data_IF_856639732418
#
_entry.id   IF_856639732418
#
_cell.length_a   1.000
_cell.length_b   1.000
_cell.length_c   1.000
_cell.angle_alpha   90.00
_cell.angle_beta   90.00
_cell.angle_gamma   90.00
#
_symmetry.space_group_name_H-M   'P 1'
#
loop_
_entity.id
_entity.type
_entity.pdbx_description
1 polymer ?
#
# COMPACT_ATOMS: atom_id res chain seq x y z
N UNK A 1 -26.77 -16.45 24.09
CA UNK A 1 -26.77 -17.81 23.82
C UNK A 1 -25.51 -18.53 24.14
N UNK A 2 -25.30 -19.50 24.98
CA UNK A 2 -24.14 -19.99 24.66
C UNK A 2 -23.75 -20.94 24.23
N UNK A 3 -23.39 -20.64 22.82
CA UNK A 3 -23.31 -21.53 21.85
C UNK A 3 -21.97 -22.44 22.32
N UNK A 4 -22.48 -24.32 22.55
CA UNK A 4 -21.27 -24.74 22.31
C UNK A 4 -20.73 -24.63 21.20
N UNK A 5 -19.66 -24.59 20.37
CA UNK A 5 -18.60 -24.85 19.66
C UNK A 5 -18.89 -26.63 18.67
N UNK A 6 -19.40 -27.35 19.40
CA UNK A 6 -19.63 -28.69 19.05
C UNK A 6 -20.42 -29.07 18.04
N UNK A 7 -20.84 -28.11 16.90
CA UNK A 7 -21.34 -28.75 15.94
C UNK A 7 -20.77 -27.71 14.82
N UNK A 8 -20.12 -28.26 14.52
CA UNK A 8 -18.85 -27.97 13.24
C UNK A 8 -19.15 -27.73 11.97
N UNK A 9 -20.86 -28.54 11.97
CA UNK A 9 -21.32 -28.23 10.56
C UNK A 9 -22.90 -28.43 10.49
N UNK A 10 -23.24 -26.78 9.97
CA UNK A 10 -24.78 -25.97 10.06
C UNK A 10 -24.77 -26.05 9.00
N UNK A 11 -26.55 -26.75 9.18
CA UNK A 11 -27.61 -26.30 7.77
C UNK A 11 -27.41 -24.72 7.54
N UNK A 12 -28.12 -24.52 6.24
CA UNK A 12 -28.17 -23.21 5.91
C UNK A 12 -29.25 -22.51 6.45
N UNK A 13 -30.26 -22.99 7.30
CA UNK A 13 -31.21 -22.17 8.33
C UNK A 13 -30.60 -21.71 9.86
N UNK A 14 -29.53 -22.66 10.08
CA UNK A 14 -28.44 -22.36 11.53
C UNK A 14 -27.70 -21.65 10.83
N UNK A 15 -26.98 -21.87 9.71
CA UNK A 15 -26.17 -20.87 9.60
C UNK A 15 -26.36 -19.23 9.65
N UNK A 16 -27.75 -19.06 9.40
CA UNK A 16 -28.46 -17.73 8.77
C UNK A 16 -29.10 -17.09 9.89
N UNK A 17 -29.58 -18.29 11.06
CA UNK A 17 -29.73 -17.53 12.25
C UNK A 17 -28.32 -17.25 13.03
N UNK A 18 -27.15 -17.65 13.16
CA UNK A 18 -26.70 -17.25 13.58
C UNK A 18 -25.97 -15.98 13.18
N UNK A 19 -25.62 -15.63 11.98
CA UNK A 19 -24.94 -14.22 11.30
C UNK A 19 -26.06 -13.58 11.20
N UNK A 20 -27.93 -13.41 11.45
CA UNK A 20 -28.80 -12.70 11.97
C UNK A 20 -28.41 -12.44 13.52
N UNK A 21 -27.74 -13.05 14.41
CA UNK A 21 -27.82 -12.96 15.41
C UNK A 21 -26.35 -11.76 16.14
N UNK A 22 -25.94 -11.48 15.39
CA UNK A 22 -24.59 -10.62 14.90
C UNK A 22 -24.86 -9.00 14.82
N UNK A 23 -24.91 -8.41 15.78
CA UNK A 23 -25.55 -7.06 15.65
C UNK A 23 -24.82 -5.97 14.98
N UNK A 24 -23.68 -6.65 14.60
CA UNK A 24 -22.47 -5.31 13.04
C UNK A 24 -23.42 -5.50 12.03
N UNK A 25 -22.58 -4.53 11.17
CA UNK A 25 -22.82 -4.94 10.02
C UNK A 25 -21.58 -5.92 9.43
N UNK A 26 -22.04 -6.10 8.12
CA UNK A 26 -21.78 -7.02 7.29
C UNK A 26 -21.06 -6.27 5.84
N UNK A 27 -19.64 -6.89 5.80
CA UNK A 27 -19.10 -6.75 4.02
C UNK A 27 -19.18 -7.99 3.27
N UNK A 28 -19.59 -7.66 1.89
CA UNK A 28 -18.97 -9.06 0.79
C UNK A 28 -17.85 -8.84 0.27
N UNK A 29 -16.80 -9.54 0.56
CA UNK A 29 -15.24 -9.86 0.12
C UNK A 29 -15.62 -10.96 -0.96
N UNK A 30 -15.39 -10.38 -2.16
CA UNK A 30 -14.85 -11.59 -3.55
C UNK A 30 -13.77 -12.31 -3.59
N UNK A 31 -13.73 -13.44 -3.50
CA UNK A 31 -12.72 -14.42 -3.78
C UNK A 31 -12.58 -14.36 -4.99
N UNK A 32 -10.96 -15.01 -5.32
CA UNK A 32 -10.38 -15.17 -6.51
C UNK A 32 -11.16 -16.25 -6.94
N UNK A 33 -11.38 -16.31 -8.69
CA UNK A 33 -12.04 -17.79 -9.27
C UNK A 33 -11.64 -19.05 -8.86
N UNK A 34 -10.06 -19.18 -7.97
CA UNK A 34 -9.85 -20.41 -8.28
C UNK A 34 -10.32 -21.06 -5.99
N UNK A 35 -11.15 -19.99 -5.57
CA UNK A 35 -11.38 -19.98 -4.09
C UNK A 35 -12.88 -20.12 -3.93
N UNK A 36 -12.78 -21.20 -3.11
CA UNK A 36 -14.56 -21.73 -2.32
C UNK A 36 -14.44 -21.49 -1.59
N UNK A 37 -15.80 -20.81 -0.96
CA UNK A 37 -16.69 -20.29 -1.53
C UNK A 37 -16.24 -18.74 -2.65
N UNK A 38 -17.04 -18.51 -3.66
CA UNK A 38 -16.65 -17.17 -4.42
C UNK A 38 -16.57 -15.64 -3.29
N UNK A 39 -17.43 -16.04 -2.38
CA UNK A 39 -17.59 -14.86 -1.79
C UNK A 39 -17.35 -15.00 0.03
N UNK A 40 -16.78 -14.23 0.67
CA UNK A 40 -16.54 -14.25 2.30
C UNK A 40 -17.48 -13.35 2.51
N UNK A 41 -18.61 -13.84 3.32
CA UNK A 41 -19.66 -12.14 4.69
C UNK A 41 -18.82 -12.54 5.42
N UNK A 42 -18.21 -11.13 5.80
CA UNK A 42 -17.55 -10.71 7.28
C UNK A 42 -18.11 -9.95 8.14
N UNK A 43 -18.48 -9.86 9.16
CA UNK A 43 -18.60 -8.90 10.19
C UNK A 43 -17.42 -7.56 10.23
N UNK A 44 -18.03 -6.52 10.47
CA UNK A 44 -17.24 -5.46 10.22
C UNK A 44 -16.96 -4.94 11.83
N UNK A 45 -16.19 -4.22 12.36
CA UNK A 45 -16.11 -3.80 13.59
C UNK A 45 -17.67 -2.71 14.39
N UNK A 46 -17.67 -2.21 15.50
CA UNK A 46 -18.81 -1.26 15.29
C UNK A 46 -17.81 0.12 14.85
N UNK A 47 -18.74 0.93 14.78
CA UNK A 47 -17.66 2.48 14.33
C UNK A 47 -17.54 2.93 15.73
N UNK A 48 -16.61 3.39 15.59
CA UNK A 48 -15.89 4.33 16.95
C UNK A 48 -14.97 5.57 16.44
N UNK A 49 -14.97 6.68 17.06
CA UNK A 49 -15.02 8.00 16.61
C UNK A 49 -13.58 8.52 17.33
N UNK A 50 -13.41 7.89 18.51
CA UNK A 50 -12.82 8.16 19.48
C UNK A 50 -11.70 7.15 20.01
N UNK A 51 -10.75 7.26 21.16
CA UNK A 51 -9.76 6.36 21.47
C UNK A 51 -10.40 6.58 22.97
N UNK A 52 -11.68 5.89 23.84
CA UNK A 52 -12.18 6.57 24.69
C UNK A 52 -11.16 6.07 25.78
N UNK A 53 -10.56 4.64 25.51
CA UNK A 53 -9.65 4.21 26.52
C UNK A 53 -8.65 4.62 26.72
N UNK A 54 -8.61 5.49 25.38
CA UNK A 54 -6.50 5.52 25.43
C UNK A 54 -6.06 5.17 23.66
N UNK A 55 -4.73 5.04 23.21
CA UNK A 55 -3.92 4.32 22.31
C UNK A 55 -3.23 3.47 23.08
N UNK A 56 -3.37 1.85 22.40
CA UNK A 56 -2.44 0.84 22.88
C UNK A 56 -2.14 0.60 21.34
N UNK A 57 -2.31 0.90 20.36
CA UNK A 57 -2.23 0.37 18.57
C UNK A 57 -2.27 1.34 17.52
N UNK A 58 -1.59 1.38 16.73
CA UNK A 58 -1.73 2.02 15.53
C UNK A 58 -1.36 0.95 14.35
N UNK A 59 -2.51 0.72 13.77
CA UNK A 59 -1.92 0.33 12.54
C UNK A 59 -2.23 1.27 11.01
N UNK A 60 -1.08 1.03 10.24
CA UNK A 60 -1.24 2.03 8.58
C UNK A 60 -0.64 1.67 7.74
N UNK A 61 -1.45 2.04 6.39
CA UNK A 61 -1.43 1.43 5.18
C UNK A 61 0.59 2.38 5.23
N UNK A 62 1.26 1.39 3.57
CA UNK A 62 2.26 2.13 3.27
C UNK A 62 1.64 2.79 2.23
N UNK A 63 1.12 2.54 1.41
CA UNK A 63 0.88 2.92 0.22
C UNK A 63 0.19 4.14 0.33
N UNK A 64 -0.16 5.70 0.03
CA UNK A 64 -0.91 6.36 -0.32
C UNK A 64 -1.22 7.30 1.49
N UNK A 65 -0.87 6.04 2.41
CA UNK A 65 -0.76 6.72 3.81
C UNK A 65 0.31 6.89 4.36
N UNK A 66 1.55 6.42 4.18
CA UNK A 66 3.06 6.25 4.31
C UNK A 66 4.20 7.24 3.53
N UNK A 67 3.80 6.75 2.44
CA UNK A 67 4.63 7.32 1.13
C UNK A 67 3.92 7.14 0.41
N UNK A 68 4.00 7.79 -1.28
CA UNK A 68 3.90 8.16 -2.37
C UNK A 68 3.91 7.25 -3.39
N UNK A 69 3.95 5.89 -3.20
CA UNK A 69 4.43 4.76 -4.12
C UNK A 69 3.08 4.55 -5.18
N UNK A 70 2.29 5.10 -5.11
CA UNK A 70 1.14 5.45 -6.21
C UNK A 70 1.47 6.19 -7.27
N UNK A 71 2.50 7.04 -7.33
CA UNK A 71 2.83 7.43 -8.83
C UNK A 71 3.75 6.08 -9.48
N UNK A 72 4.31 5.83 -8.94
CA UNK A 72 5.37 4.38 -9.41
C UNK A 72 4.13 3.66 -10.28
N UNK A 73 3.44 2.98 -9.40
CA UNK A 73 2.35 2.19 -9.75
C UNK A 73 1.42 3.04 -11.19
N UNK A 74 1.56 3.38 -10.98
CA UNK A 74 0.76 4.42 -11.98
C UNK A 74 1.02 4.74 -13.60
N UNK A 75 2.32 4.95 -13.08
CA UNK A 75 3.48 5.30 -14.26
C UNK A 75 3.96 3.82 -15.10
N UNK A 76 4.12 2.42 -14.15
CA UNK A 76 4.17 1.34 -14.39
C UNK A 76 3.35 0.57 -15.24
N UNK A 77 1.62 1.00 -14.60
CA UNK A 77 0.21 0.81 -15.58
C UNK A 77 0.04 1.48 -16.62
N UNK A 78 0.26 2.31 -16.68
CA UNK A 78 0.50 3.77 -18.11
C UNK A 78 1.57 3.09 -19.16
N UNK A 79 2.51 2.56 -18.77
CA UNK A 79 3.33 2.15 -19.17
C UNK A 79 3.63 0.97 -20.09
N UNK A 80 2.95 -0.43 -19.45
CA UNK A 80 2.05 -1.31 -19.51
C UNK A 80 1.33 -1.35 -20.90
N UNK A 81 0.22 -0.55 -20.18
CA UNK A 81 -1.12 -0.32 -21.18
C UNK A 81 -0.62 0.51 -22.42
N UNK A 82 0.48 1.57 -22.51
CA UNK A 82 1.00 1.51 -23.68
C UNK A 82 1.33 0.66 -24.63
N UNK A 83 2.69 -0.05 -23.75
CA UNK A 83 2.88 -0.86 -24.06
C UNK A 83 2.15 -2.34 -25.25
N UNK A 84 1.08 -2.56 -24.44
CA UNK A 84 0.29 -3.76 -25.02
C UNK A 84 -0.85 -3.06 -25.99
N UNK A 85 -0.57 -1.92 -26.10
CA UNK A 85 -1.50 -0.82 -27.04
C UNK A 85 -0.84 -0.66 -28.72
N UNK A 86 0.80 -1.00 -28.22
CA UNK A 86 1.63 -0.89 -29.60
C UNK A 86 2.07 0.91 -29.54
N UNK A 87 1.63 1.69 -28.37
CA UNK A 87 1.77 3.55 -28.52
C UNK A 87 3.29 3.51 -27.64
N UNK A 88 4.17 4.67 -27.92
CA UNK A 88 5.03 5.37 -27.39
C UNK A 88 5.22 5.02 -25.71
N UNK A 89 5.86 4.48 -24.94
CA UNK A 89 6.07 4.81 -23.57
C UNK A 89 6.71 5.80 -22.91
N UNK A 90 7.09 6.61 -23.88
CA UNK A 90 7.44 8.34 -23.49
C UNK A 90 5.86 8.79 -22.79
N UNK A 91 5.92 9.72 -22.02
CA UNK A 91 4.36 10.29 -21.29
C UNK A 91 3.44 9.29 -21.59
N UNK A 92 3.68 7.45 -21.07
CA UNK A 92 2.43 7.11 -21.11
C UNK A 92 1.38 7.39 -19.87
N UNK A 93 1.95 8.43 -19.43
CA UNK A 93 0.78 8.68 -18.00
C UNK A 93 -0.46 9.18 -18.80
N UNK A 94 -0.13 10.07 -19.81
CA UNK A 94 -0.88 10.69 -20.29
C UNK A 94 -2.22 9.80 -21.69
N UNK A 95 -2.17 8.45 -21.41
CA UNK A 95 -3.03 7.49 -22.10
C UNK A 95 -3.82 7.04 -21.21
N UNK A 96 -4.06 7.28 -20.06
CA UNK A 96 -5.11 7.14 -18.40
C UNK A 96 -5.59 8.19 -18.45
N UNK A 97 -7.11 7.82 -18.18
CA UNK A 97 -7.78 9.12 -17.71
C UNK A 97 -7.82 8.87 -16.02
N UNK A 98 -7.19 10.38 -15.39
CA UNK A 98 -7.41 10.20 -14.09
C UNK A 98 -8.40 10.05 -13.15
N UNK A 99 -9.88 10.50 -13.68
CA UNK A 99 -11.21 11.10 -13.22
C UNK A 99 -11.47 9.90 -13.62
N UNK A 100 -11.52 8.76 -14.43
CA UNK A 100 -11.91 7.29 -14.43
C UNK A 100 -10.82 6.12 -14.17
N UNK A 101 -9.45 6.06 -14.57
CA UNK A 101 -8.99 5.22 -14.02
C UNK A 101 -8.43 4.71 -13.11
N UNK A 102 -8.20 6.11 -12.25
CA UNK A 102 -7.19 6.08 -11.17
C UNK A 102 -8.16 5.60 -9.98
N UNK A 103 -9.35 5.19 -9.68
CA UNK A 103 -9.91 4.67 -8.54
C UNK A 103 -9.98 3.34 -9.09
N UNK A 104 -9.95 2.74 -9.71
CA UNK A 104 -10.17 1.51 -10.39
C UNK A 104 -8.46 0.74 -10.02
N UNK A 105 -7.13 1.50 -10.43
CA UNK A 105 -6.01 1.01 -10.82
C UNK A 105 -5.07 1.40 -9.03
N UNK A 106 -6.00 1.84 -8.15
CA UNK A 106 -4.77 2.12 -7.00
C UNK A 106 -5.77 1.46 -5.82
N UNK A 107 -5.42 0.84 -4.85
CA UNK A 107 -5.81 0.97 -3.49
C UNK A 107 -6.42 -0.82 -3.57
N UNK A 108 -6.36 -1.53 -4.62
CA UNK A 108 -6.45 -2.64 -4.88
C UNK A 108 -5.03 -3.80 -5.33
N UNK A 109 -4.90 -5.01 -5.24
CA UNK A 109 -3.90 -5.96 -6.12
C UNK A 109 -3.55 -5.28 -7.13
N UNK A 110 -2.55 -5.56 -7.32
CA UNK A 110 -1.98 -5.32 -9.04
C UNK A 110 -2.81 -6.00 -10.10
N UNK A 111 -3.13 -7.11 -9.72
CA UNK A 111 -4.13 -7.84 -10.96
C UNK A 111 -5.19 -7.60 -10.90
N UNK A 112 -5.80 -6.79 -10.05
CA UNK A 112 -6.74 -5.96 -10.08
C UNK A 112 -6.84 -5.12 -11.36
N UNK A 113 -5.84 -3.99 -11.08
CA UNK A 113 -5.45 -3.05 -11.69
C UNK A 113 -5.10 -3.21 -13.63
N UNK A 114 -4.73 -4.29 -13.32
CA UNK A 114 -4.39 -4.71 -14.64
C UNK A 114 -5.30 -5.54 -15.63
N UNK A 115 -6.41 -6.22 -14.70
CA UNK A 115 -7.27 -6.60 -15.35
C UNK A 115 -8.32 -5.45 -15.65
N UNK A 116 -8.57 -4.42 -15.21
CA UNK A 116 -9.26 -3.35 -15.18
C UNK A 116 -8.99 -2.75 -16.43
N UNK A 117 -7.50 -1.99 -16.56
CA UNK A 117 -6.56 -1.78 -17.82
C UNK A 117 -7.21 -2.89 -19.09
N UNK A 118 -7.08 -4.02 -19.00
CA UNK A 118 -7.06 -5.14 -20.35
C UNK A 118 -9.03 -4.92 -20.44
N UNK A 119 -9.80 -4.65 -19.57
CA UNK A 119 -11.21 -4.73 -20.14
C UNK A 119 -11.29 -3.25 -20.56
N UNK A 120 -11.00 -2.24 -20.38
CA UNK A 120 -11.02 -0.73 -20.63
C UNK A 120 -10.31 -0.54 -22.07
N UNK A 121 -8.73 -0.81 -22.51
CA UNK A 121 -8.37 -0.92 -23.27
C UNK A 121 -7.89 -1.66 -24.47
N UNK A 122 -8.24 -3.13 -23.92
CA UNK A 122 -7.84 -4.23 -24.82
C UNK A 122 -8.29 -4.01 -26.07
N UNK A 123 -9.13 -3.60 -26.68
CA UNK A 123 -9.85 -3.14 -27.69
C UNK A 123 -8.41 -2.87 -28.81
N UNK A 124 -7.86 -2.03 -28.03
CA UNK A 124 -6.57 -1.45 -28.89
C UNK A 124 -5.23 -2.43 -28.96
N UNK A 125 -5.23 -3.57 -28.47
CA UNK A 125 -4.56 -4.14 -27.79
C UNK A 125 -3.54 -4.46 -29.39
N UNK A 126 -2.35 -4.95 -29.23
CA UNK A 126 -1.56 -5.45 -30.73
C UNK A 126 -0.97 -6.70 -29.81
N UNK A 127 -1.44 -7.68 -30.28
CA UNK A 127 -0.45 -9.13 -29.94
C UNK A 127 1.18 -9.30 -30.65
N UNK A 128 1.38 -8.91 -31.39
CA UNK A 128 2.59 -8.14 -31.79
C UNK A 128 3.76 -7.66 -30.48
N UNK A 129 3.34 -6.71 -30.19
CA UNK A 129 3.46 -5.69 -29.28
C UNK A 129 3.78 -6.32 -28.01
N UNK A 130 2.61 -7.14 -27.68
CA UNK A 130 2.32 -7.78 -26.24
C UNK A 130 3.53 -8.80 -26.26
N UNK A 131 3.93 -9.64 -27.86
CA UNK A 131 4.71 -10.89 -27.48
C UNK A 131 6.33 -10.01 -27.19
N UNK A 132 6.18 -8.61 -27.87
CA UNK A 132 7.57 -8.26 -28.06
C UNK A 132 7.72 -7.80 -26.24
N UNK A 133 6.80 -6.89 -25.76
CA UNK A 133 7.03 -6.29 -24.31
C UNK A 133 7.20 -7.69 -23.10
N UNK A 134 6.72 -8.73 -23.35
CA UNK A 134 6.45 -9.44 -22.43
C UNK A 134 7.87 -10.60 -22.58
N UNK A 135 8.02 -10.69 -23.66
CA UNK A 135 9.75 -11.74 -23.58
C UNK A 135 10.63 -11.11 -22.72
N UNK A 136 10.53 -9.44 -23.38
CA UNK A 136 11.15 -8.51 -22.31
C UNK A 136 11.69 -8.44 -21.34
N UNK A 137 10.21 -8.55 -20.72
CA UNK A 137 10.02 -8.55 -19.47
C UNK A 137 10.68 -9.71 -19.08
N UNK A 138 9.81 -10.75 -19.05
CA UNK A 138 10.02 -11.81 -18.69
C UNK A 138 11.34 -12.33 -18.74
N UNK A 139 12.59 -11.73 -19.74
CA UNK A 139 13.77 -12.31 -19.58
C UNK A 139 14.59 -11.06 -18.66
N UNK A 140 14.40 -10.08 -18.89
CA UNK A 140 15.00 -8.87 -17.30
C UNK A 140 14.28 -9.49 -16.26
N UNK A 141 13.14 -10.30 -16.33
CA UNK A 141 12.84 -10.29 -14.15
C UNK A 141 13.33 -11.58 -14.46
N UNK A 142 13.76 -12.66 -15.34
CA UNK A 142 14.97 -13.99 -14.95
C UNK A 142 16.28 -13.47 -14.67
N UNK A 143 16.62 -12.99 -15.39
CA UNK A 143 17.81 -12.50 -15.52
C UNK A 143 18.73 -11.41 -14.62
N UNK A 144 17.90 -10.47 -14.39
CA UNK A 144 18.45 -9.28 -13.67
C UNK A 144 17.29 -8.57 -12.51
N UNK A 145 15.66 -9.44 -11.94
CA UNK A 145 14.72 -9.56 -11.10
C UNK A 145 15.79 -9.79 -9.84
N UNK A 146 14.96 -9.05 -8.95
CA UNK A 146 15.34 -8.92 -7.61
C UNK A 146 14.73 -10.28 -6.44
N UNK A 147 13.32 -10.52 -6.67
CA UNK A 147 12.64 -11.40 -6.07
C UNK A 147 12.66 -12.77 -6.49
N UNK A 148 12.88 -13.69 -5.98
CA UNK A 148 13.00 -15.55 -6.48
C UNK A 148 11.78 -16.03 -6.84
N UNK A 149 10.99 -15.02 -6.35
CA UNK A 149 9.24 -15.60 -6.74
C UNK A 149 8.77 -14.83 -7.45
N UNK A 150 8.90 -14.09 -7.93
CA UNK A 150 8.46 -13.46 -9.63
C UNK A 150 9.46 -13.98 -10.16
N UNK A 151 10.47 -14.29 -10.46
CA UNK A 151 11.06 -15.22 -11.33
C UNK A 151 10.78 -16.42 -11.09
N UNK A 152 10.18 -16.97 -10.56
CA UNK A 152 9.44 -18.66 -11.12
C UNK A 152 8.07 -18.19 -11.34
N UNK A 153 7.43 -17.52 -10.80
CA UNK A 153 5.90 -17.00 -11.87
C UNK A 153 6.32 -16.22 -13.11
N UNK A 154 7.27 -15.48 -13.23
CA UNK A 154 7.78 -15.02 -14.90
C UNK A 154 7.85 -16.01 -15.47
N UNK A 155 8.73 -17.46 -15.33
CA UNK A 155 8.74 -18.76 -15.76
C UNK A 155 7.83 -19.71 -15.93
N UNK A 156 7.10 -19.12 -15.10
CA UNK A 156 5.26 -20.21 -15.39
C UNK A 156 4.48 -19.59 -16.33
N UNK A 157 4.37 -17.77 -16.13
CA UNK A 157 3.97 -17.29 -16.99
C UNK A 157 4.62 -17.73 -18.60
N UNK A 158 5.68 -18.04 -19.34
CA UNK A 158 6.50 -18.36 -20.07
C UNK A 158 5.04 -19.71 -20.61
N UNK A 159 5.35 -20.65 -19.33
CA UNK A 159 4.69 -21.77 -19.70
C UNK A 159 3.30 -21.78 -19.96
N UNK A 160 2.65 -20.84 -19.64
CA UNK A 160 0.69 -21.10 -19.33
C UNK A 160 0.37 -20.38 -20.66
N UNK A 161 1.41 -19.70 -20.87
CA UNK A 161 1.17 -18.61 -22.60
C UNK A 161 1.97 -19.19 -24.25
N UNK A 162 1.85 -20.43 -23.47
CA UNK A 162 2.21 -21.33 -24.73
C UNK A 162 3.85 -21.42 -25.36
N UNK A 163 4.53 -21.04 -24.44
CA UNK A 163 6.08 -20.22 -24.45
C UNK A 163 6.81 -21.49 -23.66
N UNK A 164 6.42 -22.56 -23.62
CA UNK A 164 7.24 -23.47 -23.00
C UNK A 164 8.91 -24.01 -23.03
N UNK A 165 8.91 -23.93 -24.58
CA UNK A 165 9.99 -24.55 -25.04
C UNK A 165 11.27 -23.38 -25.63
N UNK A 166 10.95 -22.30 -24.74
CA UNK A 166 12.07 -20.98 -24.92
C UNK A 166 13.44 -21.58 -24.12
N UNK A 167 13.13 -22.33 -23.15
CA UNK A 167 14.57 -22.48 -22.08
C UNK A 167 15.58 -23.66 -23.48
N UNK A 168 15.09 -24.02 -24.22
CA UNK A 168 16.08 -24.39 -25.26
C UNK A 168 16.24 -23.49 -26.54
N UNK A 169 15.72 -22.75 -26.37
CA UNK A 169 15.82 -21.69 -27.42
C UNK A 169 17.48 -20.69 -27.19
N UNK A 170 18.65 -20.93 -28.41
CA UNK A 170 19.79 -20.29 -28.44
C UNK A 170 19.55 -18.63 -27.87
N UNK A 171 18.52 -17.92 -28.79
CA UNK A 171 18.44 -16.68 -28.70
C UNK A 171 17.89 -16.38 -27.39
N UNK A 172 16.96 -17.00 -27.15
CA UNK A 172 16.46 -16.75 -25.64
C UNK A 172 17.26 -16.81 -24.34
N UNK A 173 18.48 -17.81 -24.27
CA UNK A 173 19.51 -17.81 -23.79
C UNK A 173 20.49 -16.61 -23.64
N UNK A 174 20.90 -16.11 -24.82
CA UNK A 174 21.36 -14.51 -25.26
C UNK A 174 20.58 -13.58 -25.03
N UNK A 175 19.33 -13.56 -24.96
CA UNK A 175 18.86 -12.67 -24.18
C UNK A 175 18.94 -12.58 -22.57
N UNK A 176 18.85 -13.27 -22.00
CA UNK A 176 18.80 -13.55 -20.69
C UNK A 176 20.25 -12.96 -20.33
N UNK A 177 21.63 -13.35 -21.35
CA UNK A 177 22.76 -12.83 -20.88
C UNK A 177 23.15 -11.27 -21.42
N UNK A 178 22.69 -10.52 -22.29
CA UNK A 178 22.65 -10.15 -23.03
C UNK A 178 22.20 -8.52 -22.44
N UNK A 179 23.13 -7.41 -22.54
CA UNK A 179 23.14 -6.20 -22.20
C UNK A 179 21.98 -5.49 -23.11
N UNK A 180 21.44 -4.30 -22.63
CA UNK A 180 19.88 -3.62 -23.20
C UNK A 180 20.24 -3.65 -25.00
N UNK A 181 21.48 -2.98 -25.18
CA UNK A 181 21.54 -3.45 -26.75
C UNK A 181 21.39 -4.35 -27.55
N UNK A 182 22.17 -5.36 -27.13
CA UNK A 182 22.22 -6.42 -27.79
C UNK A 182 20.78 -7.37 -27.30
N UNK A 183 19.81 -7.20 -26.24
CA UNK A 183 18.80 -7.63 -25.69
C UNK A 183 17.92 -7.23 -26.95
N UNK A 184 17.78 -6.22 -27.84
CA UNK A 184 16.98 -5.31 -28.36
C UNK A 184 16.81 -6.08 -29.93
N UNK A 185 18.05 -6.25 -30.85
CA UNK A 185 18.37 -6.97 -31.47
C UNK A 185 18.18 -8.10 -31.48
N UNK A 186 18.18 -9.22 -30.59
CA UNK A 186 17.94 -10.15 -30.39
C UNK A 186 16.05 -10.68 -30.22
N UNK A 187 15.67 -9.75 -29.72
CA UNK A 187 14.29 -9.81 -29.46
C UNK A 187 13.21 -10.06 -30.78
N UNK A 188 14.07 -9.04 -31.83
CA UNK A 188 12.81 -8.83 -33.18
C UNK A 188 12.74 -10.47 -33.98
N UNK A 189 14.00 -11.10 -33.66
CA UNK A 189 13.71 -12.30 -34.39
C UNK A 189 13.12 -13.13 -33.48
N UNK A 190 13.07 -13.63 -31.95
CA UNK A 190 12.50 -14.48 -31.42
C UNK A 190 10.91 -14.07 -31.38
N UNK A 191 10.56 -12.76 -31.44
CA UNK A 191 9.08 -12.22 -31.41
C UNK A 191 8.32 -12.80 -32.45
N UNK A 192 9.07 -12.48 -33.91
CA UNK A 192 8.88 -13.76 -34.89
C UNK A 192 8.38 -14.93 -35.02
N UNK A 193 9.28 -15.45 -33.98
CA UNK A 193 9.05 -17.25 -33.96
C UNK A 193 7.85 -17.41 -33.09
N UNK A 194 7.62 -16.27 -32.07
CA UNK A 194 7.14 -16.69 -30.99
C UNK A 194 5.23 -16.48 -31.19
N UNK A 195 5.28 -15.31 -31.95
CA UNK A 195 3.71 -14.73 -32.24
C UNK A 195 2.71 -15.66 -32.64
N UNK A 196 3.19 -16.74 -33.37
CA UNK A 196 2.20 -18.28 -33.53
C UNK A 196 2.03 -19.37 -32.43
N UNK A 197 2.70 -18.98 -31.20
CA UNK A 197 2.50 -20.07 -30.25
C UNK A 197 1.79 -19.22 -28.82
N UNK A 198 2.40 -18.11 -29.22
CA UNK A 198 1.67 -16.97 -27.94
C UNK A 198 0.12 -17.03 -27.53
N UNK A 199 -0.73 -17.61 -26.75
CA UNK A 199 -1.67 -17.73 -26.24
C UNK A 199 -2.17 -16.53 -25.34
N UNK A 200 -2.87 -15.31 -25.91
CA UNK A 200 -3.18 -14.27 -25.12
C UNK A 200 -4.73 -13.85 -25.47
N UNK A 201 -5.66 -14.38 -25.34
CA UNK A 201 -6.88 -14.72 -26.20
C UNK A 201 -8.16 -14.29 -25.08
N UNK A 202 -7.91 -14.79 -23.96
CA UNK A 202 -8.57 -14.26 -23.06
C UNK A 202 -8.28 -13.44 -21.66
N UNK A 203 -9.06 -13.04 -20.72
CA UNK A 203 -8.64 -11.71 -20.10
C UNK A 203 -7.69 -12.24 -19.08
N UNK A 204 -7.87 -13.86 -18.54
CA UNK A 204 -6.43 -14.54 -17.78
C UNK A 204 -5.52 -14.37 -18.27
N UNK A 205 -4.89 -14.61 -19.90
CA UNK A 205 -3.75 -14.51 -20.28
C UNK A 205 -3.33 -13.43 -20.71
N UNK A 206 -3.71 -12.25 -21.16
CA UNK A 206 -3.60 -11.18 -20.81
C UNK A 206 -3.19 -10.60 -19.65
N UNK A 207 -4.03 -10.67 -18.85
CA UNK A 207 -3.80 -10.53 -17.15
C UNK A 207 -1.90 -11.13 -16.99
N UNK A 208 -1.79 -12.27 -17.06
CA UNK A 208 -0.22 -12.72 -16.94
C UNK A 208 0.48 -11.59 -17.87
N UNK A 209 0.03 -11.68 -19.01
CA UNK A 209 1.40 -10.88 -19.96
C UNK A 209 1.49 -9.36 -19.03
N UNK A 210 0.28 -9.06 -18.83
CA UNK A 210 0.19 -7.41 -18.14
C UNK A 210 1.55 -7.25 -17.27
N UNK A 211 1.22 -8.37 -16.79
CA UNK A 211 1.30 -8.30 -15.10
C UNK A 211 3.42 -8.17 -14.92
N UNK A 212 3.36 -9.14 -16.12
CA UNK A 212 5.29 -9.59 -16.53
C UNK A 212 5.61 -7.58 -16.96
N UNK A 213 4.86 -7.37 -17.99
CA UNK A 213 4.87 -6.32 -18.07
C UNK A 213 5.25 -4.98 -17.40
N UNK A 214 4.54 -4.80 -16.68
CA UNK A 214 4.20 -4.07 -15.09
C UNK A 214 5.15 -4.21 -14.18
N UNK A 215 5.58 -5.31 -14.31
CA UNK A 215 6.72 -5.24 -12.94
C UNK A 215 8.02 -5.23 -13.57
N UNK A 216 8.28 -5.43 -14.81
CA UNK A 216 9.32 -4.69 -15.74
C UNK A 216 9.69 -3.73 -15.47
N UNK A 217 8.94 -2.94 -15.96
CA UNK A 217 9.24 -1.22 -15.33
C UNK A 217 9.54 -0.78 -13.86
N UNK A 218 8.28 -1.67 -13.02
CA UNK A 218 8.57 -1.26 -11.88
C UNK A 218 9.59 -1.42 -10.67
N UNK A 219 9.87 -2.86 -10.86
CA UNK A 219 10.92 -3.38 -10.48
C UNK A 219 12.36 -2.69 -10.60
N UNK A 220 12.41 -2.32 -12.17
CA UNK A 220 13.76 -1.43 -12.52
C UNK A 220 14.06 -0.17 -12.50
N UNK A 221 12.90 0.24 -11.96
CA UNK A 221 13.08 1.56 -11.38
C UNK A 221 13.47 1.93 -9.66
N UNK A 222 12.60 0.35 -9.10
CA UNK A 222 13.23 0.35 -7.77
C UNK A 222 14.60 -0.41 -7.71
N UNK A 223 15.00 -0.75 -8.50
CA UNK A 223 16.37 -1.04 -8.37
C UNK A 223 17.30 -0.12 -8.97
N UNK A 224 16.99 1.22 -9.71
CA UNK A 224 17.97 2.22 -9.67
C UNK A 224 17.41 3.34 -8.95
N UNK A 225 16.64 2.99 -7.68
CA UNK A 225 16.12 4.39 -6.70
C UNK A 225 17.41 3.59 -5.48
N UNK A 226 17.47 2.66 -5.58
CA UNK A 226 18.19 1.79 -4.90
C UNK A 226 19.84 1.68 -5.10
N UNK A 227 20.16 1.90 -5.88
CA UNK A 227 22.04 2.14 -6.57
C UNK A 227 22.24 3.51 -7.07
N UNK A 228 21.09 4.64 -6.57
CA UNK A 228 21.60 5.72 -6.64
C UNK A 228 21.32 6.31 -5.22
N UNK A 229 21.00 5.52 -4.00
CA UNK A 229 21.01 5.89 -2.25
C UNK A 229 20.44 7.43 -2.35
N UNK A 230 18.99 7.07 -3.41
CA UNK A 230 17.79 8.66 -2.77
C UNK A 230 18.64 9.55 -3.76
N UNK A 231 19.71 9.92 -4.62
CA UNK A 231 20.06 10.82 -5.54
C UNK A 231 19.21 10.93 -6.52
N UNK A 232 18.09 11.54 -6.60
CA UNK A 232 17.75 11.49 -8.00
C UNK A 232 18.34 13.01 -8.78
N UNK A 233 19.61 12.91 -9.28
CA UNK A 233 19.89 13.85 -9.86
C UNK A 233 19.87 14.09 -11.10
N UNK A 234 18.51 14.27 -11.50
CA UNK A 234 18.37 14.94 -12.48
C UNK A 234 16.85 15.58 -11.82
N UNK A 235 16.42 16.83 -12.62
CA UNK A 235 15.40 17.79 -12.77
C UNK A 235 13.55 17.13 -12.45
N UNK A 236 13.72 16.03 -11.68
CA UNK A 236 12.48 15.25 -12.12
C UNK A 236 12.08 15.06 -10.35
N UNK A 237 10.84 15.41 -9.82
CA UNK A 237 10.09 14.88 -8.27
C UNK A 237 10.75 13.45 -7.79
N UNK A 238 10.71 13.26 -7.30
CA UNK A 238 10.93 11.86 -5.89
C UNK A 238 9.87 11.32 -6.83
N UNK A 239 9.84 9.65 -6.95
CA UNK A 239 8.62 8.86 -7.17
C UNK A 239 8.09 8.18 -6.02
N UNK A 240 9.18 8.36 -4.94
CA UNK A 240 9.04 7.95 -3.62
C UNK A 240 8.93 8.90 -2.63
N UNK A 241 8.53 9.76 -1.98
CA UNK A 241 8.59 10.72 -0.66
C UNK A 241 7.84 9.84 0.42
N UNK A 242 7.88 10.44 1.37
CA UNK A 242 6.63 10.14 2.71
C UNK A 242 5.64 11.47 2.16
N UNK A 243 4.36 9.97 3.31
CA UNK A 243 3.23 11.36 2.90
C UNK A 243 3.14 12.82 4.22
N UNK A 244 2.79 13.64 3.64
CA UNK A 244 3.03 15.06 4.62
C UNK A 244 2.60 14.78 5.77
N UNK A 245 3.64 14.86 7.21
CA UNK A 245 3.81 14.96 8.48
C UNK A 245 3.38 13.51 8.82
N UNK A 246 3.88 12.48 8.04
CA UNK A 246 4.37 11.00 8.58
C UNK A 246 5.64 11.23 9.46
N UNK A 247 6.27 11.46 9.17
CA UNK A 247 7.79 11.54 10.01
C UNK A 247 7.31 11.82 11.90
N UNK A 248 6.68 13.27 11.70
CA UNK A 248 6.22 13.85 12.90
C UNK A 248 5.27 13.30 13.71
N UNK A 249 4.26 12.38 12.89
CA UNK A 249 3.28 11.47 13.34
C UNK A 249 3.93 9.90 14.34
N UNK A 250 5.18 9.47 13.38
CA UNK A 250 5.74 8.05 13.75
C UNK A 250 6.34 8.80 15.61
N UNK A 251 7.16 9.94 15.04
CA UNK A 251 7.93 10.49 15.81
C UNK A 251 6.56 10.81 17.21
N UNK A 252 5.70 11.58 17.33
CA UNK A 252 5.09 11.64 18.34
C UNK A 252 4.09 10.58 18.96
N UNK A 253 3.74 9.17 18.02
CA UNK A 253 3.43 7.89 18.59
C UNK A 253 4.17 7.22 19.51
N UNK A 254 5.72 7.04 19.01
CA UNK A 254 6.26 6.59 19.95
C UNK A 254 6.92 7.15 21.17
N UNK A 255 6.29 8.85 21.53
CA UNK A 255 6.38 9.55 22.54
C UNK A 255 7.82 10.15 22.34
N UNK A 256 8.57 10.76 21.31
CA UNK A 256 9.58 11.20 20.93
C UNK A 256 9.96 12.80 21.33
N UNK A 257 8.93 13.32 21.34
CA UNK A 257 8.95 14.29 20.61
C UNK A 257 8.40 15.42 22.09
N UNK A 258 7.28 14.79 23.26
CA UNK A 258 6.98 15.20 24.30
C UNK A 258 5.96 16.59 23.81
N UNK A 259 6.43 17.57 24.42
CA UNK A 259 6.18 19.03 24.73
C UNK A 259 6.46 19.77 23.42
N UNK A 260 7.60 18.98 23.01
CA UNK A 260 8.01 19.84 21.72
C UNK A 260 7.45 19.83 20.57
N UNK A 261 6.42 18.66 20.47
CA UNK A 261 5.67 18.63 19.43
C UNK A 261 4.52 20.55 19.03
N UNK A 262 4.66 20.96 19.95
CA UNK A 262 4.37 22.77 19.88
C UNK A 262 5.15 23.33 19.00
N UNK A 263 6.25 22.90 18.74
CA UNK A 263 7.21 23.67 18.05
C UNK A 263 7.14 23.14 16.14
N UNK A 264 6.40 22.06 15.89
CA UNK A 264 6.21 21.26 15.46
C UNK A 264 4.75 21.84 14.14
N UNK A 265 4.07 22.60 15.36
CA UNK A 265 2.93 23.14 14.65
C UNK A 265 2.36 23.96 13.31
N UNK A 266 3.84 24.73 13.03
CA UNK A 266 3.50 25.46 11.35
C UNK A 266 4.16 24.25 10.31
N UNK A 267 4.90 23.73 10.29
CA UNK A 267 5.35 22.32 9.31
C UNK A 267 3.59 21.87 9.09
N UNK A 268 3.35 21.15 10.64
CA UNK A 268 2.05 20.44 10.37
C UNK A 268 0.89 21.00 9.53
N UNK A 269 0.86 22.41 10.01
CA UNK A 269 -0.42 23.19 9.53
C UNK A 269 0.27 23.21 7.76
N UNK A 270 1.22 23.27 7.50
CA UNK A 270 1.64 23.26 6.42
C UNK A 270 1.67 22.07 5.34
N UNK A 271 1.82 21.01 5.88
CA UNK A 271 1.34 19.77 5.67
C UNK A 271 -0.43 19.68 5.36
N UNK A 272 -0.91 20.30 6.38
CA UNK A 272 -2.29 20.10 6.41
C UNK A 272 -2.81 20.39 4.96
N UNK A 273 -2.64 21.56 4.84
CA UNK A 273 -2.93 22.55 3.96
C UNK A 273 -2.21 22.46 1.92
N UNK A 274 -0.77 21.80 2.11
CA UNK A 274 -0.53 20.71 0.72
C UNK A 274 -1.61 19.98 0.48
N UNK A 275 -1.46 19.31 1.60
CA UNK A 275 -2.77 17.97 1.42
C UNK A 275 -4.54 18.54 1.36
N UNK A 276 -5.05 19.27 1.86
CA UNK A 276 -6.27 19.94 1.70
C UNK A 276 -6.09 21.49 2.16
N UNK A 277 -6.17 22.27 0.58
CA UNK A 277 -6.27 23.84 0.13
C UNK A 277 -7.35 24.44 1.52
N UNK A 278 -8.28 23.79 1.28
CA UNK A 278 -9.69 24.08 1.87
C UNK A 278 -9.65 24.06 3.71
N UNK A 279 -8.37 22.87 4.18
CA UNK A 279 -9.03 22.64 5.41
C UNK A 279 -9.25 24.01 6.37
N UNK A 280 -9.78 23.21 7.36
CA UNK A 280 -10.00 24.41 8.62
C UNK A 280 -9.27 24.89 9.66
N UNK A 281 -8.61 25.62 9.44
CA UNK A 281 -7.08 26.35 10.39
C UNK A 281 -7.62 26.92 11.39
N UNK A 282 -8.89 26.68 12.16
CA UNK A 282 -9.33 28.04 13.03
C UNK A 282 -9.55 26.74 13.84
N UNK A 283 -10.16 25.13 13.67
CA UNK A 283 -9.98 24.21 14.20
C UNK A 283 -8.53 23.21 14.88
N UNK A 284 -7.52 23.64 14.48
CA UNK A 284 -6.45 23.22 14.80
C UNK A 284 -5.80 23.53 16.15
N UNK A 285 -5.45 22.12 16.80
CA UNK A 285 -4.78 22.46 18.24
C UNK A 285 -4.39 23.51 18.40
N UNK A 286 -3.84 24.83 19.90
CA UNK A 286 -3.45 25.32 20.14
C UNK A 286 -2.02 24.79 20.82
N UNK A 287 -0.95 25.76 20.70
CA UNK A 287 0.45 25.14 20.85
C UNK A 287 0.18 24.30 22.12
N UNK A 288 -0.70 24.69 23.27
CA UNK A 288 -0.76 24.61 24.50
C UNK A 288 -1.52 23.00 23.94
N UNK A 289 -2.35 22.73 23.50
CA UNK A 289 -3.22 21.54 23.25
C UNK A 289 -2.15 20.43 22.46
N UNK A 290 -0.53 20.67 21.27
CA UNK A 290 -0.48 19.81 20.94
C UNK A 290 0.81 19.57 22.09
N UNK A 291 1.37 20.39 22.89
CA UNK A 291 1.85 20.14 23.93
C UNK A 291 1.13 19.19 24.91
N UNK A 292 -0.09 19.12 25.35
CA UNK A 292 -0.34 18.28 26.31
C UNK A 292 -0.62 16.83 25.22
N UNK A 293 -1.02 16.98 24.12
CA UNK A 293 -1.16 15.89 22.97
C UNK A 293 0.84 14.91 23.01
N UNK A 294 1.42 15.69 23.12
CA UNK A 294 2.81 15.51 23.33
C UNK A 294 3.12 14.78 24.64
N UNK A 295 3.04 15.00 25.48
CA UNK A 295 3.32 14.73 26.61
C UNK A 295 2.69 13.26 26.90
N UNK A 296 1.20 13.53 26.39
CA UNK A 296 0.53 12.17 26.67
C UNK A 296 0.83 11.07 25.56
N UNK A 297 1.31 10.94 24.73
CA UNK A 297 2.22 10.05 23.81
C UNK A 297 4.00 10.00 24.90
N UNK A 298 4.34 10.83 25.25
CA UNK A 298 5.49 10.43 26.00
C UNK A 298 5.23 9.70 27.05
N UNK A 299 4.18 10.00 27.52
CA UNK A 299 3.67 8.82 28.71
C UNK A 299 3.33 7.53 28.62
N UNK A 300 2.93 7.59 26.84
CA UNK A 300 2.27 6.59 26.94
C UNK A 300 2.12 6.37 25.41
N UNK A 301 3.42 5.80 24.99
CA UNK A 301 3.79 5.40 23.56
C UNK A 301 3.18 3.88 23.33
N UNK A 302 2.92 4.51 21.63
CA UNK A 302 2.28 3.14 20.86
C UNK A 302 2.81 1.97 20.37
N UNK A 303 2.12 1.15 20.01
CA UNK A 303 2.60 0.02 19.09
C UNK A 303 2.41 0.52 17.98
N UNK A 304 3.32 0.81 16.98
CA UNK A 304 2.79 1.01 15.45
C UNK A 304 3.51 -0.57 14.85
N UNK A 305 2.45 -0.92 13.60
CA UNK A 305 2.23 -1.35 12.22
C UNK A 305 2.30 -1.03 11.29
N UNK A 306 2.98 -1.24 10.16
CA UNK A 306 3.38 -0.92 8.88
C UNK A 306 2.48 -2.14 8.26
N UNK A 307 1.57 -2.01 7.39
CA UNK A 307 0.97 -3.04 6.33
C UNK A 307 0.96 -2.85 4.78
N UNK A 308 1.16 -3.59 3.78
CA UNK A 308 1.48 -3.40 2.64
C UNK A 308 0.90 -4.41 2.12
N UNK A 309 0.00 -4.35 0.61
CA UNK A 309 0.25 -5.38 -0.29
C UNK A 309 1.23 -6.01 -1.13
N UNK A 310 2.22 -5.31 -1.01
CA UNK A 310 3.80 -5.16 -1.54
C UNK A 310 4.17 -6.28 -0.86
N UNK A 311 5.06 -6.84 -1.83
CA UNK A 311 6.35 -7.78 -1.14
C UNK A 311 7.15 -7.53 -0.65
N UNK A 312 7.54 -8.13 0.67
CA UNK A 312 8.44 -7.42 1.23
C UNK A 312 10.05 -6.69 0.56
N UNK A 313 10.25 -7.51 -0.11
CA UNK A 313 11.39 -7.23 -0.91
C UNK A 313 11.39 -5.62 -1.89
N UNK A 314 10.02 -4.96 -2.60
CA UNK A 314 9.49 -3.91 -2.57
C UNK A 314 9.38 -3.00 -1.70
N UNK A 315 8.81 -3.85 -0.93
CA UNK A 315 8.41 -2.49 0.89
C UNK A 315 9.64 -2.18 1.36
N UNK A 316 10.97 -3.08 1.33
CA UNK A 316 12.22 -2.73 1.99
C UNK A 316 12.88 -1.43 1.69
N UNK A 317 12.53 -1.22 0.32
CA UNK A 317 13.47 -0.50 -0.72
C UNK A 317 12.96 0.60 -0.84
N UNK A 318 11.23 1.01 -0.49
CA UNK A 318 10.34 2.08 -0.42
C UNK A 318 10.72 2.37 1.19
N UNK A 319 10.36 1.79 1.48
CA UNK A 319 10.80 2.36 3.17
C UNK A 319 12.50 2.63 3.70
N UNK A 320 13.44 2.04 2.97
CA UNK A 320 14.32 2.58 2.95
C UNK A 320 14.42 4.17 2.51
N UNK A 321 14.12 4.40 1.56
CA UNK A 321 14.11 5.46 0.65
C UNK A 321 13.05 6.90 1.55
N UNK A 322 11.91 6.70 2.15
CA UNK A 322 10.95 7.04 2.86
C UNK A 322 11.94 7.88 4.46
N UNK A 323 12.56 6.55 4.72
CA UNK A 323 13.35 6.95 5.92
C UNK A 323 14.58 7.74 6.33
N UNK A 324 15.41 7.76 5.00
CA UNK A 324 16.08 8.77 4.55
C UNK A 324 16.25 10.24 4.24
N UNK A 325 14.72 10.39 3.88
CA UNK A 325 14.23 11.66 3.84
C UNK A 325 13.54 12.22 5.60
N UNK A 326 13.35 11.27 5.88
CA UNK A 326 12.57 11.39 7.22
C UNK A 326 13.74 11.93 8.22
N UNK A 327 15.50 11.14 8.20
CA UNK A 327 16.44 11.57 8.93
C UNK A 327 16.90 12.72 8.34
N UNK A 328 16.36 13.42 7.17
CA UNK A 328 17.08 14.88 6.67
C UNK A 328 15.89 15.76 7.07
N UNK A 329 14.61 15.65 7.43
CA UNK A 329 13.38 16.55 7.73
C UNK A 329 13.96 16.69 9.32
N UNK A 330 13.97 15.56 9.67
CA UNK A 330 14.26 15.55 11.03
C UNK A 330 15.32 16.56 11.89
N UNK A 331 16.30 16.26 11.10
CA UNK A 331 17.27 17.17 10.48
C UNK A 331 17.15 18.68 10.85
N UNK A 332 16.23 19.00 10.13
CA UNK A 332 15.58 20.39 10.29
C UNK A 332 14.71 20.74 10.70
N UNK A 333 14.05 20.01 11.68
CA UNK A 333 13.32 20.18 13.11
C UNK A 333 13.54 21.03 13.91
N UNK A 334 13.09 22.31 14.36
CA UNK A 334 13.20 23.10 15.38
C UNK A 334 12.80 22.26 16.56
N UNK A 335 13.50 21.32 17.23
CA UNK A 335 13.50 20.61 18.58
C UNK A 335 14.69 21.06 19.06
N UNK A 336 14.78 20.39 20.45
CA UNK A 336 16.02 19.91 21.04
C UNK A 336 17.12 18.98 20.61
N UNK A 337 18.29 19.42 20.94
CA UNK A 337 19.38 18.54 20.39
C UNK A 337 18.97 17.20 21.01
N UNK A 338 19.03 17.17 22.06
CA UNK A 338 18.65 15.70 23.10
C UNK A 338 17.59 14.67 21.97
N UNK A 339 16.40 15.31 21.67
CA UNK A 339 15.47 14.57 21.06
C UNK A 339 15.78 14.69 19.54
N UNK A 340 16.21 15.44 18.96
CA UNK A 340 16.99 15.08 17.63
C UNK A 340 18.10 14.50 17.43
N UNK A 341 18.74 14.02 18.14
CA UNK A 341 19.61 12.36 18.09
C UNK A 341 19.16 11.15 18.32
N UNK A 342 17.91 11.50 19.30
CA UNK A 342 16.79 10.03 19.16
C UNK A 342 15.96 9.76 17.93
N UNK A 343 15.67 10.49 17.50
CA UNK A 343 14.94 11.08 16.38
C UNK A 343 15.62 10.42 15.06
N UNK A 344 16.81 11.19 14.65
CA UNK A 344 17.61 10.44 13.91
C UNK A 344 18.62 8.81 13.77
N UNK A 345 18.98 8.98 15.35
CA UNK A 345 18.99 7.24 15.42
C UNK A 345 17.70 6.61 15.37
N UNK A 346 16.43 6.67 15.46
CA UNK A 346 15.54 5.83 15.28
C UNK A 346 15.22 5.79 13.82
N UNK A 347 15.37 7.05 13.10
CA UNK A 347 14.86 7.08 11.72
C UNK A 347 16.11 6.37 10.67
N UNK A 348 17.02 6.16 11.36
CA UNK A 348 18.28 5.17 10.50
C UNK A 348 17.47 3.48 9.97
N UNK A 349 16.50 3.34 10.84
CA UNK A 349 15.68 2.08 10.07
C UNK A 349 14.42 2.08 10.41
N UNK A 350 13.50 1.45 9.78
CA UNK A 350 12.18 1.13 9.96
C UNK A 350 11.76 0.29 11.13
N UNK A 351 12.25 -0.70 11.20
CA UNK A 351 12.73 -1.64 12.29
C UNK A 351 12.87 -1.18 13.63
N UNK A 352 13.40 -0.31 13.78
CA UNK A 352 13.38 0.90 15.13
C UNK A 352 12.34 1.27 15.59
N UNK A 353 11.44 1.60 14.42
CA UNK A 353 10.07 2.91 15.03
C UNK A 353 8.59 1.59 14.61
N UNK A 354 8.69 0.54 13.67
CA UNK A 354 7.69 -0.15 13.69
C UNK A 354 7.60 -1.81 14.09
N UNK A 355 6.64 -1.87 15.24
CA UNK A 355 6.80 -2.88 16.52
C UNK A 355 6.19 -3.52 15.45
N UNK A 356 5.90 -3.71 14.31
CA UNK A 356 5.63 -4.65 13.49
C UNK A 356 5.43 -4.24 11.54
N UNK A 357 5.99 -5.17 10.72
CA UNK A 357 5.84 -4.75 9.43
C UNK A 357 5.33 -5.97 8.60
N UNK A 358 4.07 -5.61 8.31
CA UNK A 358 3.46 -6.94 7.58
C UNK A 358 3.06 -6.75 5.91
N UNK A 359 3.59 -7.29 5.48
CA UNK A 359 3.63 -7.49 3.47
C UNK A 359 2.69 -8.47 3.35
N UNK A 360 2.98 -8.61 1.70
CA UNK A 360 2.49 -9.52 1.00
C UNK A 360 3.30 -11.06 1.40
N UNK A 361 4.38 -10.87 1.46
CA UNK A 361 5.32 -11.87 1.48
C UNK A 361 4.77 -12.82 2.51
N UNK A 362 4.17 -12.21 3.41
CA UNK A 362 4.21 -12.84 4.90
C UNK A 362 2.35 -13.86 4.73
N UNK A 363 2.14 -13.11 4.01
CA UNK A 363 0.72 -14.07 3.16
C UNK A 363 0.30 -14.33 2.15
N UNK A 364 -0.87 -14.73 1.49
CA UNK A 364 -0.66 -15.11 -0.33
C UNK A 364 -1.49 -13.86 -1.06
N UNK A 365 -1.49 -13.88 -2.33
CA UNK A 365 -2.06 -13.06 -3.10
C UNK A 365 -3.74 -13.09 -2.95
N UNK A 366 -3.85 -14.67 -2.69
CA UNK A 366 -5.82 -14.88 -2.41
C UNK A 366 -6.17 -13.89 -0.57
N UNK A 367 -5.44 -13.45 0.09
CA UNK A 367 -5.28 -13.46 1.45
C UNK A 367 -4.97 -11.15 1.19
N UNK A 368 -4.76 -11.42 0.34
CA UNK A 368 -4.57 -9.41 0.52
C UNK A 368 -6.09 -8.37 0.97
N UNK A 369 -5.39 -7.23 0.88
CA UNK A 369 -6.53 -6.82 0.81
C UNK A 369 -7.92 -6.55 -0.26
N UNK A 370 -9.35 -6.77 -0.01
CA UNK A 370 -9.78 -6.66 1.31
C UNK A 370 -9.69 -7.63 2.29
N UNK A 371 -9.46 -8.50 2.29
CA UNK A 371 -9.03 -9.45 3.44
C UNK A 371 -8.19 -9.16 4.64
N UNK A 372 -8.99 -9.26 5.97
CA UNK A 372 -8.69 -9.05 7.09
C UNK A 372 -7.15 -9.29 7.62
N UNK A 373 -6.62 -10.07 6.60
CA UNK A 373 -5.77 -10.81 7.47
C UNK A 373 -4.75 -10.31 7.48
N UNK A 374 -4.17 -9.40 6.40
CA UNK A 374 -2.84 -8.54 6.96
C UNK A 374 -2.75 -7.77 8.66
N UNK A 375 -3.93 -6.76 8.02
CA UNK A 375 -4.07 -6.54 9.91
C UNK A 375 -4.52 -7.70 11.11
N UNK A 376 -4.92 -8.79 10.83
CA UNK A 376 -5.27 -9.48 12.05
C UNK A 376 -3.55 -9.95 12.35
N UNK A 377 -2.62 -10.24 11.33
CA UNK A 377 -1.08 -10.65 11.63
C UNK A 377 -0.63 -9.22 11.80
N UNK A 378 -1.07 -8.32 11.79
CA UNK A 378 -0.58 -6.71 12.70
C UNK A 378 -0.64 -7.09 14.20
N UNK A 379 -2.05 -6.27 14.37
CA UNK A 379 -2.58 -6.75 15.52
C UNK A 379 -1.86 -8.20 16.67
N UNK A 380 -1.94 -9.61 15.65
CA UNK A 380 -1.18 -10.70 16.50
C UNK A 380 0.24 -10.36 16.97
N UNK A 381 0.84 -10.06 15.96
CA UNK A 381 2.55 -9.74 16.40
C UNK A 381 3.25 -7.96 16.97
N UNK A 382 1.89 -7.39 17.15
CA UNK A 382 1.98 -6.16 17.97
C UNK A 382 1.57 -6.99 20.05
N UNK A 383 1.28 -8.12 19.70
CA UNK A 383 0.53 -8.72 20.74
C UNK A 383 -0.60 -7.80 21.36
N UNK A 384 -1.55 -7.53 20.42
CA UNK A 384 -2.61 -6.87 21.17
C UNK A 384 -3.63 -7.72 21.28
N UNK A 385 -4.42 -7.86 22.58
CA UNK A 385 -5.41 -8.26 22.50
C UNK A 385 -6.31 -8.23 21.99
N UNK A 386 -7.72 -9.27 21.85
CA UNK A 386 -8.88 -8.53 21.17
C UNK A 386 -9.89 -8.08 21.74
N UNK A 387 -9.89 -8.02 23.36
CA UNK A 387 -10.28 -6.94 24.16
C UNK A 387 -10.10 -5.62 24.15
N UNK A 388 -8.17 -5.34 23.82
CA UNK A 388 -7.98 -3.96 23.22
C UNK A 388 -8.10 -3.21 22.06
N UNK A 389 -8.75 -3.89 21.13
CA UNK A 389 -8.68 -3.62 19.84
C UNK A 389 -9.56 -1.86 19.74
N UNK A 390 -10.73 -1.33 20.67
CA UNK A 390 -11.12 -0.51 21.04
C UNK A 390 -10.22 1.10 20.72
N UNK A 391 -8.84 0.05 21.34
CA UNK A 391 -7.64 0.96 21.72
C UNK A 391 -6.71 0.85 20.53
N UNK A 392 -7.21 0.72 19.29
CA UNK A 392 -6.66 0.53 18.23
C UNK A 392 -6.94 1.75 17.02
N UNK A 393 -6.15 2.57 16.54
CA UNK A 393 -6.65 2.89 15.18
C UNK A 393 -5.79 2.48 13.76
N UNK A 394 -7.12 2.43 13.12
CA UNK A 394 -6.09 2.15 11.85
C UNK A 394 -6.64 3.45 10.92
N UNK A 395 -5.14 3.76 10.23
CA UNK A 395 -5.19 4.61 8.96
C UNK A 395 -5.07 3.65 7.40
N UNK A 396 -6.09 4.58 6.59
CA UNK A 396 -5.76 3.54 5.09
C UNK A 396 -6.14 4.63 3.88
N UNK A 397 -6.10 4.67 2.56
CA UNK A 397 -6.00 5.84 2.17
C UNK A 397 -6.95 5.16 0.72
N UNK A 398 -7.63 3.45 1.06
CA UNK A 398 -8.21 3.06 0.07
C UNK A 398 -9.76 2.06 0.48
N UNK A 399 -10.44 1.90 -0.52
CA UNK A 399 -11.73 1.33 0.44
C UNK A 399 -11.29 -0.26 0.43
N UNK A 400 -10.64 -0.77 0.05
CA UNK A 400 -10.38 -2.41 -0.02
C UNK A 400 -9.41 -2.53 1.73
N UNK A 401 -8.36 -1.47 1.81
CA UNK A 401 -8.07 -1.00 3.22
C UNK A 401 -8.88 -0.87 4.38
N UNK A 402 -9.91 -0.04 3.65
CA UNK A 402 -10.49 0.35 5.55
C UNK A 402 -11.73 -1.22 5.30
N UNK A 403 -12.07 -1.44 4.41
CA UNK A 403 -12.64 -3.00 4.66
C UNK A 403 -11.81 -3.85 5.73
N UNK A 404 -10.46 -3.83 5.13
CA UNK A 404 -9.66 -4.82 5.65
C UNK A 404 -9.37 -4.72 7.09
N UNK A 405 -9.28 -3.09 7.99
CA UNK A 405 -8.75 -2.90 8.91
C UNK A 405 -10.42 -3.02 9.61
N UNK A 406 -12.13 -2.92 9.20
CA UNK A 406 -13.04 -3.17 9.88
C UNK A 406 -12.93 -4.55 10.09
N UNK A 407 -12.78 -5.26 8.85
CA UNK A 407 -13.17 -6.88 9.30
C UNK A 407 -12.14 -7.26 10.29
N UNK A 408 -10.81 -6.84 10.18
CA UNK A 408 -10.08 -6.87 11.48
C UNK A 408 -10.21 -7.07 12.99
N UNK A 409 -11.68 -6.30 13.30
CA UNK A 409 -12.06 -5.95 14.03
C UNK A 409 -11.57 -4.68 14.73
N UNK A 410 -11.16 -3.74 14.18
CA UNK A 410 -10.72 -2.34 14.67
C UNK A 410 -11.69 -1.49 14.00
N UNK A 411 -12.35 -0.69 15.31
CA UNK A 411 -13.21 0.12 14.70
C UNK A 411 -13.55 1.38 14.67
N UNK A 412 -12.05 2.28 14.88
CA UNK A 412 -11.46 3.25 14.63
C UNK A 412 -10.78 3.14 13.22
N UNK A 413 -11.38 3.70 12.53
CA UNK A 413 -10.90 3.19 11.14
C UNK A 413 -10.69 4.72 10.04
N UNK A 414 -9.88 5.24 9.95
CA UNK A 414 -9.73 6.66 9.74
C UNK A 414 -9.43 6.42 7.97
N UNK A 415 -10.12 6.89 7.16
CA UNK A 415 -9.74 6.84 5.95
C UNK A 415 -8.86 8.05 5.71
N UNK A 416 -7.57 8.07 4.65
CA UNK A 416 -7.09 9.61 4.28
C UNK A 416 -6.63 9.33 3.04
N UNK A 417 -7.83 9.76 2.40
CA UNK A 417 -7.68 9.80 0.98
C UNK A 417 -6.43 11.11 0.25
N UNK A 418 -6.18 10.63 -0.73
CA UNK A 418 -4.74 11.53 -1.25
C UNK A 418 -5.50 11.66 -3.01
N UNK A 419 -4.70 12.30 -3.94
CA UNK A 419 -5.46 12.57 -5.31
C UNK A 419 -5.63 11.53 -6.17
N UNK A 420 -5.27 10.44 -5.47
CA UNK A 420 -5.67 9.18 -6.71
C UNK A 420 -6.96 8.22 -5.98
N UNK A 421 -6.64 8.83 -4.45
CA UNK A 421 -8.37 7.64 -4.18
C UNK A 421 -9.31 8.56 -3.43
N UNK A 422 -9.06 9.78 -3.83
CA UNK A 422 -10.59 10.86 -3.28
C UNK A 422 -11.63 10.39 -3.88
N UNK A 423 -11.78 9.52 -4.75
CA UNK A 423 -13.12 9.34 -5.42
C UNK A 423 -13.69 7.30 -4.97
N UNK A 424 -12.76 7.24 -3.88
CA UNK A 424 -12.94 5.99 -3.32
C UNK A 424 -14.20 5.57 -2.54
N UNK A 425 -15.24 4.85 -2.10
CA UNK A 425 -15.82 4.94 -1.20
C UNK A 425 -15.68 4.01 0.24
N UNK A 426 -15.47 5.15 0.57
CA UNK A 426 -14.93 4.73 2.72
C UNK A 426 -16.25 4.71 3.42
N UNK A 427 -17.24 3.86 3.25
CA UNK A 427 -18.18 3.54 3.75
C UNK A 427 -17.94 2.75 5.08
N UNK A 428 -16.97 1.85 4.77
CA UNK A 428 -15.92 0.76 5.55
C UNK A 428 -15.49 2.00 7.12
N UNK A 429 -15.01 3.12 6.54
CA UNK A 429 -14.25 3.63 7.15
C UNK A 429 -15.02 4.62 8.67
N UNK A 430 -15.04 4.66 9.75
CA UNK A 430 -15.55 5.75 10.90
C UNK A 430 -15.70 6.92 10.34
N UNK A 431 -13.78 7.32 10.29
CA UNK A 431 -13.71 8.77 9.78
C UNK A 431 -13.65 8.85 8.24
N UNK A 432 -13.23 10.32 7.57
CA UNK A 432 -12.77 10.64 6.44
C UNK A 432 -11.51 11.95 6.77
N UNK A 433 -10.16 11.75 6.51
CA UNK A 433 -9.50 13.12 6.99
C UNK A 433 -8.64 13.22 5.91
N UNK A 434 -9.11 14.21 5.06
CA UNK A 434 -8.85 14.64 3.75
C UNK A 434 -7.32 15.44 3.60
N UNK A 435 -6.96 15.88 4.82
CA UNK A 435 -5.63 16.34 5.33
C UNK A 435 -4.90 15.55 5.70
N UNK A 436 -4.99 14.28 5.45
CA UNK A 436 -3.74 13.10 6.40
C UNK A 436 -3.92 13.17 7.53
N UNK A 437 -2.63 12.86 8.01
CA UNK A 437 -2.07 12.90 9.29
C UNK A 437 -2.29 13.84 10.01
N UNK A 438 -1.60 14.62 9.11
CA UNK A 438 -1.77 16.46 9.66
C UNK A 438 -3.32 16.99 10.25
N UNK A 439 -3.96 16.52 9.69
CA UNK A 439 -5.69 16.40 10.16
C UNK A 439 -6.14 15.71 11.56
N UNK A 440 -5.28 14.78 11.43
CA UNK A 440 -5.77 13.72 12.43
C UNK A 440 -4.77 13.88 13.74
N UNK A 441 -3.47 15.02 14.05
CA UNK A 441 -3.21 15.19 14.62
C UNK A 441 -3.66 16.68 15.45
N UNK A 442 -4.07 17.56 13.74
CA UNK A 442 -4.66 18.98 14.34
C UNK A 442 -5.92 19.39 14.54
N UNK A 443 -6.49 18.41 13.61
CA UNK A 443 -8.18 19.23 13.92
C UNK A 443 -8.66 17.73 14.96
N UNK A 444 -8.55 16.45 15.23
CA UNK A 444 -8.78 15.44 15.61
C UNK A 444 -8.16 15.35 17.03
N UNK A 445 -7.01 16.06 17.79
CA UNK A 445 -6.62 15.09 18.84
C UNK A 445 -6.01 14.01 18.65
N UNK A 446 -5.65 13.45 17.94
CA UNK A 446 -5.20 11.98 17.30
C UNK A 446 -6.54 11.04 17.66
N UNK A 447 -7.93 11.45 17.43
CA UNK A 447 -8.95 10.70 18.10
C UNK A 447 -8.67 10.64 19.99
N UNK A 448 -8.32 11.30 20.55
CA UNK A 448 -8.10 10.88 22.01
C UNK A 448 -9.30 12.22 22.46
N UNK A 449 -10.17 11.62 23.81
CA UNK A 449 -11.10 12.73 24.52
C UNK A 449 -9.90 13.81 25.03
N UNK A 450 -10.49 15.13 25.09
CA UNK A 450 -9.98 16.16 25.53
C UNK A 450 -9.04 15.96 27.23
N UNK A 451 -9.82 15.22 27.96
CA UNK A 451 -9.40 14.56 29.23
C UNK A 451 -8.31 13.94 29.25
N UNK A 452 -8.21 13.01 28.49
CA UNK A 452 -7.28 12.16 28.71
C UNK A 452 -5.87 12.83 28.02
N UNK A 453 -6.00 14.20 27.32
CA UNK A 453 -4.55 14.56 26.82
C UNK A 453 -4.18 16.08 27.77
N UNK A 454 -5.78 16.76 28.57
CA UNK A 454 -5.38 17.70 29.64
C UNK A 454 -5.25 17.07 31.03
N UNK A 455 -5.03 15.81 31.38
CA UNK A 455 -4.90 15.59 32.61
C UNK A 455 -3.36 15.61 33.06
N UNK A 456 -3.42 16.22 34.38
CA UNK A 456 -2.30 17.26 34.96
C UNK A 456 -1.00 16.20 36.03
N UNK A 457 -0.10 16.76 35.81
CA UNK A 457 0.84 16.27 36.27
C UNK A 457 0.73 15.19 37.36
#
# INVERSE_FOLDING_TARGET
MTNSFSDKHLSADQAARWVSAIPQPFTLIHNPPYVFPPWELCPMAHVATELADGAEGVVMDMDGTTTTTEVLCIESLAKMTAAMCGRSLENASQHLDPVRDYPNIIGNSTTKHVEYLIQQYGASFQVESICRHFLESTAWTISQGMDVNRKKEALNSLIVLGLSELDQDPDWNRLLSAGEPERQEGLTALVSRCLGRLTVNSLTEQSRAGIEIYYRHYHATLAEIRKQGGSSGGTGKAMIEPMPGIGITLALLKGWLGEELAQLRDPLIAALLERNDSADTKTVLSREGLAQLGRYFERHPVKLALVTSSIGSEAAIVLDEVFRVLVSEAGDWKISSGRKDVLLDAFQSPARVYDAQITASDSSEIRLKPHRDLYSMALHTMGISPEDFHKVAGFEDSESGTIAIRTAGIPLCCALPFAMTQHHRFEAASMVCIGGLPEVILNRNFFLPAHLTAGSD
#
